data_IF_145965783457
#
_entry.id   IF_145965783457
#
_cell.length_a   1.000
_cell.length_b   1.000
_cell.length_c   1.000
_cell.angle_alpha   90.00
_cell.angle_beta   90.00
_cell.angle_gamma   90.00
#
_symmetry.space_group_name_H-M   'P 1'
#
loop_
_entity.id
_entity.type
_entity.pdbx_description
1 polymer ?
#
# COMPACT_ATOMS: atom_id res chain seq x y z
N UNK A 1 2.86 -21.30 -15.04
CA UNK A 1 2.54 -20.01 -15.01
C UNK A 1 3.13 -18.93 -14.38
N UNK A 2 3.70 -18.01 -14.24
CA UNK A 2 4.29 -16.92 -13.23
C UNK A 2 2.94 -16.35 -12.43
N UNK A 3 2.53 -16.78 -11.52
CA UNK A 3 1.80 -15.58 -10.55
C UNK A 3 1.64 -14.44 -10.64
N UNK A 4 1.52 -13.60 -11.23
CA UNK A 4 1.40 -11.92 -11.18
C UNK A 4 1.15 -11.89 -9.48
N UNK A 5 1.08 -11.44 -8.90
CA UNK A 5 0.59 -10.99 -7.51
C UNK A 5 -0.34 -9.71 -7.89
N UNK A 6 -1.03 -9.85 -6.15
CA UNK A 6 -1.99 -8.37 -6.28
C UNK A 6 -1.56 -7.19 -6.84
N UNK A 7 -1.76 -6.37 -7.28
CA UNK A 7 -1.15 -4.90 -7.33
C UNK A 7 -1.26 -4.29 -5.45
N UNK A 8 -0.16 -3.13 -5.47
CA UNK A 8 0.04 -2.36 -4.35
C UNK A 8 -0.44 -1.01 -5.26
N UNK A 9 -1.38 -0.30 -5.16
CA UNK A 9 -1.41 1.04 -5.52
C UNK A 9 -1.49 2.22 -4.48
N UNK A 10 -1.04 3.26 -4.38
CA UNK A 10 -1.00 4.44 -3.61
C UNK A 10 -1.63 5.63 -4.66
N UNK A 11 -2.91 5.69 -3.50
CA UNK A 11 -3.69 6.66 -3.95
C UNK A 11 -3.71 8.18 -2.97
N UNK A 12 -3.16 9.14 -4.01
CA UNK A 12 -2.71 10.63 -3.00
C UNK A 12 -4.44 11.19 -2.98
N UNK A 13 -4.53 11.16 -1.34
CA UNK A 13 -5.68 12.20 -0.47
C UNK A 13 -5.41 13.71 -0.52
N UNK A 14 -5.91 14.56 -1.68
CA UNK A 14 -5.55 15.87 -1.68
C UNK A 14 -6.11 16.69 -0.22
N UNK A 15 -5.47 17.18 0.35
CA UNK A 15 -5.62 17.98 1.58
C UNK A 15 -5.36 19.51 0.86
N UNK A 16 -6.57 20.45 1.51
CA UNK A 16 -6.58 21.71 1.37
C UNK A 16 -5.66 22.48 2.66
N UNK A 17 -5.91 21.60 3.68
CA UNK A 17 -4.95 22.29 4.82
C UNK A 17 -3.75 21.61 5.44
N UNK A 18 -2.85 22.33 5.70
CA UNK A 18 -2.07 21.65 6.46
C UNK A 18 -2.47 21.19 7.74
N UNK A 19 -2.30 19.98 7.97
CA UNK A 19 -2.74 18.86 8.95
C UNK A 19 -1.60 17.50 9.39
N UNK A 20 -0.09 17.88 10.18
CA UNK A 20 -0.09 16.26 10.11
C UNK A 20 -0.04 15.35 10.48
N UNK A 21 -1.18 15.13 11.05
CA UNK A 21 -2.06 14.28 11.53
C UNK A 21 -2.80 14.20 10.54
N UNK A 22 -3.67 14.39 9.61
CA UNK A 22 -4.07 13.78 8.42
C UNK A 22 -3.73 13.02 7.07
N UNK A 23 -4.32 11.77 7.43
CA UNK A 23 -3.92 10.66 6.37
C UNK A 23 -4.03 11.88 4.92
N UNK A 24 -2.98 11.65 4.15
CA UNK A 24 -2.26 12.37 2.78
C UNK A 24 -2.26 11.49 1.71
N UNK A 25 -2.12 9.95 2.06
CA UNK A 25 -2.19 8.95 1.06
C UNK A 25 -2.66 7.36 1.57
N UNK A 26 -3.66 6.58 0.74
CA UNK A 26 -4.23 5.40 0.88
C UNK A 26 -3.56 4.60 0.15
N UNK A 27 -3.54 3.42 0.60
CA UNK A 27 -2.76 2.25 0.08
C UNK A 27 -3.76 0.92 -0.14
N UNK A 28 -3.78 0.48 -1.16
CA UNK A 28 -4.81 -0.29 -1.71
C UNK A 28 -3.86 -1.26 -1.73
N UNK A 29 -4.55 -2.87 -1.56
CA UNK A 29 -4.31 -4.05 -2.75
C UNK A 29 -5.26 -4.27 -3.25
N UNK A 30 -4.94 -4.50 -4.89
CA UNK A 30 -6.02 -4.95 -5.85
C UNK A 30 -5.62 -6.25 -6.18
N UNK A 31 -6.52 -6.92 -6.08
CA UNK A 31 -6.46 -8.57 -7.25
C UNK A 31 -6.82 -8.52 -8.63
N UNK A 32 -5.23 -7.98 -9.64
CA UNK A 32 -5.80 -7.69 -10.97
C UNK A 32 -5.63 -9.25 -11.60
N UNK A 33 -5.46 -10.76 -10.74
CA UNK A 33 -5.35 -11.79 -11.37
C UNK A 33 -6.87 -12.76 -11.47
N UNK A 34 -6.32 -13.74 -11.80
CA UNK A 34 -7.75 -14.79 -12.21
C UNK A 34 -8.13 -15.63 -10.84
N UNK A 35 -7.06 -15.22 -10.25
CA UNK A 35 -6.96 -16.40 -8.52
C UNK A 35 -7.32 -15.59 -6.84
N UNK A 36 -7.52 -16.58 -5.93
CA UNK A 36 -7.96 -15.71 -4.92
C UNK A 36 -7.16 -16.01 -4.10
N UNK A 37 -6.22 -15.08 -3.51
CA UNK A 37 -5.45 -14.47 -2.66
C UNK A 37 -5.64 -13.96 -1.35
N UNK A 38 -5.51 -14.47 -0.17
CA UNK A 38 -5.23 -14.73 1.35
C UNK A 38 -4.36 -13.21 1.41
N UNK A 39 -4.69 -12.15 1.39
CA UNK A 39 -3.25 -10.98 1.99
C UNK A 39 -3.38 -10.98 3.85
N UNK A 40 -2.08 -11.23 3.98
CA UNK A 40 -1.51 -10.59 4.89
C UNK A 40 -0.70 -9.25 5.40
N UNK A 41 -1.00 -7.99 5.94
CA UNK A 41 -0.41 -7.02 5.99
C UNK A 41 0.49 -6.56 7.20
N UNK A 42 1.80 -6.41 6.85
CA UNK A 42 2.01 -6.04 8.43
C UNK A 42 2.86 -4.65 7.99
N UNK A 43 2.56 -3.47 8.73
CA UNK A 43 3.66 -2.42 8.65
C UNK A 43 4.89 -2.71 9.18
N UNK A 44 5.74 -2.42 8.45
CA UNK A 44 7.17 -1.84 9.27
C UNK A 44 6.85 -0.40 10.01
N UNK A 45 6.82 0.29 11.12
CA UNK A 45 7.09 1.22 11.84
C UNK A 45 7.74 2.08 10.56
N UNK A 46 7.34 3.07 9.89
CA UNK A 46 8.07 4.25 9.56
C UNK A 46 8.24 5.14 10.46
N UNK A 47 8.83 7.22 9.51
CA UNK A 47 8.84 8.06 10.38
C UNK A 47 9.21 8.68 8.93
N UNK A 48 8.07 10.04 8.87
CA UNK A 48 7.75 10.86 8.39
C UNK A 48 8.69 12.32 8.85
N UNK A 49 9.38 13.12 8.35
CA UNK A 49 9.64 14.29 9.17
C UNK A 49 9.71 15.40 7.68
N UNK A 50 8.87 16.53 8.43
CA UNK A 50 8.58 17.77 8.29
C UNK A 50 10.18 18.23 7.64
N UNK A 51 10.15 18.31 6.40
CA UNK A 51 11.64 19.45 5.88
C UNK A 51 11.93 20.78 6.30
N UNK A 52 10.34 21.16 6.81
CA UNK A 52 10.34 22.79 7.00
C UNK A 52 10.62 23.04 8.84
N UNK A 53 9.93 21.95 9.52
CA UNK A 53 10.13 22.57 11.19
C UNK A 53 10.93 21.26 11.12
N UNK A 54 11.15 20.13 11.35
CA UNK A 54 12.05 18.97 11.02
C UNK A 54 11.30 18.15 12.07
N UNK A 55 10.17 18.44 12.08
CA UNK A 55 9.02 17.36 12.98
C UNK A 55 8.66 16.12 12.67
N UNK A 56 8.82 14.84 13.58
CA UNK A 56 8.70 13.59 12.84
C UNK A 56 7.74 12.86 13.55
N UNK A 57 6.99 12.50 12.41
CA UNK A 57 5.30 11.80 12.60
C UNK A 57 6.18 10.01 12.36
N UNK A 58 5.67 9.37 13.18
CA UNK A 58 5.58 7.80 13.36
C UNK A 58 4.39 7.73 12.43
N UNK A 59 4.07 6.22 11.47
CA UNK A 59 3.38 5.82 11.28
C UNK A 59 3.77 4.11 11.32
N UNK A 60 2.16 3.54 11.10
CA UNK A 60 1.92 1.78 10.99
C UNK A 60 0.82 2.02 10.50
N UNK A 61 0.57 0.82 9.89
CA UNK A 61 -0.63 0.60 9.45
C UNK A 61 -1.36 -0.58 10.78
N UNK A 62 -2.28 -0.41 11.07
CA UNK A 62 -2.84 -1.62 11.37
C UNK A 62 -2.86 -2.80 10.55
N UNK A 63 -2.50 -4.18 10.90
CA UNK A 63 -2.39 -5.39 10.17
C UNK A 63 -3.46 -5.66 9.74
N UNK A 64 -3.46 -5.99 8.58
CA UNK A 64 -4.35 -6.60 7.44
C UNK A 64 -4.58 -7.84 7.39
N UNK A 65 -5.39 -8.67 7.36
CA UNK A 65 -6.09 -9.85 6.78
C UNK A 65 -7.04 -9.83 6.36
N UNK A 66 -7.35 -10.27 4.81
CA UNK A 66 -8.32 -9.98 4.09
C UNK A 66 -7.82 -11.81 2.99
N UNK A 67 -9.28 -11.49 2.60
CA UNK A 67 -9.51 -12.22 1.75
C UNK A 67 -10.17 -11.63 0.48
N UNK A 68 -9.63 -11.85 -0.67
CA UNK A 68 -9.18 -11.12 -2.25
C UNK A 68 -9.68 -11.78 -3.20
N UNK A 69 -10.97 -11.57 -3.55
CA UNK A 69 -11.01 -12.45 -4.68
C UNK A 69 -10.77 -11.56 -6.14
N UNK A 70 -10.92 -12.26 -7.44
CA UNK A 70 -10.84 -11.57 -8.54
C UNK A 70 -10.92 -10.21 -8.69
N UNK A 71 -10.60 -9.31 -8.73
CA UNK A 71 -11.43 -7.69 -9.16
C UNK A 71 -11.43 -7.34 -7.69
N UNK A 72 -11.09 -7.65 -6.55
CA UNK A 72 -11.49 -6.61 -5.42
C UNK A 72 -10.23 -6.16 -5.29
N UNK A 73 -10.32 -4.78 -4.26
CA UNK A 73 -9.45 -4.11 -4.00
C UNK A 73 -9.68 -3.94 -2.56
N UNK A 74 -8.76 -4.27 -1.54
CA UNK A 74 -8.83 -3.61 -0.03
C UNK A 74 -7.90 -2.28 0.26
N UNK A 75 -8.29 -1.69 1.24
CA UNK A 75 -7.28 -0.99 1.98
C UNK A 75 -6.28 -1.72 2.44
N UNK A 76 -4.91 -1.29 2.57
CA UNK A 76 -4.18 -2.48 3.46
C UNK A 76 -3.35 -1.20 3.95
N UNK A 77 -2.88 0.13 3.92
CA UNK A 77 -2.48 1.24 5.26
C UNK A 77 -2.50 2.40 4.49
N UNK A 78 -2.89 3.58 5.60
CA UNK A 78 -3.31 4.74 5.61
C UNK A 78 -2.00 5.58 6.25
N UNK A 79 -1.72 6.73 5.17
CA UNK A 79 -0.21 6.99 5.76
C UNK A 79 -0.56 8.74 5.82
N UNK A 80 -0.05 9.11 6.98
CA UNK A 80 -0.23 10.67 7.65
C UNK A 80 0.68 11.65 7.23
N UNK A 81 0.71 13.06 7.53
CA UNK A 81 1.65 13.74 7.41
C UNK A 81 2.36 13.95 5.35
N UNK A 82 3.00 15.54 5.30
CA UNK A 82 3.41 15.49 4.23
C UNK A 82 4.79 15.23 4.23
N UNK A 83 5.99 15.24 3.18
CA UNK A 83 7.55 15.25 2.88
C UNK A 83 7.87 13.57 3.21
N UNK A 84 7.64 12.97 2.30
CA UNK A 84 8.50 11.25 2.40
C UNK A 84 9.49 11.25 2.38
N UNK A 85 10.52 12.03 4.00
CA UNK A 85 11.48 11.58 3.83
C UNK A 85 12.40 10.53 4.37
N UNK A 86 11.70 9.67 5.24
CA UNK A 86 11.79 8.21 5.73
C UNK A 86 11.23 6.92 4.47
N UNK A 87 11.84 6.40 4.78
CA UNK A 87 11.33 4.53 4.13
C UNK A 87 10.15 4.57 4.44
N UNK A 88 9.10 3.80 3.65
CA UNK A 88 7.90 3.27 4.14
C UNK A 88 7.82 2.11 3.61
N UNK A 89 8.59 1.00 4.42
CA UNK A 89 8.74 -0.19 4.37
C UNK A 89 7.40 -0.90 4.75
N UNK A 90 6.15 -1.41 3.50
CA UNK A 90 4.91 -2.41 3.59
C UNK A 90 5.74 -3.76 3.45
N UNK A 91 5.71 -4.78 4.96
CA UNK A 91 6.13 -5.69 4.06
C UNK A 91 4.38 -6.62 4.00
N UNK A 92 3.96 -6.91 3.10
CA UNK A 92 2.95 -7.70 2.52
C UNK A 92 2.98 -9.28 2.12
N UNK A 93 2.33 -10.37 2.61
CA UNK A 93 1.88 -11.55 2.52
C UNK A 93 1.00 -11.99 1.39
N UNK A 94 1.66 -12.88 0.69
CA UNK A 94 0.39 -13.06 -0.77
C UNK A 94 0.11 -14.52 -0.45
N UNK A 95 -0.73 -14.94 0.13
CA UNK A 95 -1.26 -16.42 -0.22
C UNK A 95 -1.77 -16.88 -1.08
N UNK A 96 -1.76 -17.50 -1.98
CA UNK A 96 -2.34 -18.35 -3.18
C UNK A 96 -3.49 -19.46 -3.05
N UNK A 97 -5.15 -19.00 -2.96
CA UNK A 97 -5.66 -20.22 -2.29
C UNK A 97 -5.54 -21.81 -3.06
N UNK A 98 -5.42 -21.78 -4.14
CA UNK A 98 -5.79 -22.76 -5.09
C UNK A 98 -4.17 -24.10 -5.12
N UNK A 99 -3.00 -23.49 -4.29
CA UNK A 99 -1.82 -23.92 -4.07
C UNK A 99 -1.04 -23.72 -2.89
N UNK A 100 -1.94 -22.94 -1.79
CA UNK A 100 -1.48 -22.43 -0.26
C UNK A 100 0.17 -21.99 -0.60
N UNK A 101 0.37 -21.45 -1.45
CA UNK A 101 1.88 -20.76 -2.00
C UNK A 101 1.61 -19.18 -1.00
N UNK A 102 2.90 -19.10 -0.28
CA UNK A 102 3.30 -18.11 0.73
C UNK A 102 4.00 -16.79 -0.31
N UNK A 103 4.14 -16.19 -0.67
CA UNK A 103 5.17 -14.73 -1.04
C UNK A 103 4.92 -13.55 -0.20
N UNK A 104 5.89 -13.67 0.25
CA UNK A 104 6.12 -12.05 0.96
C UNK A 104 6.76 -11.17 0.30
N UNK A 105 6.63 -9.53 0.06
CA UNK A 105 7.44 -8.80 -0.83
C UNK A 105 7.43 -7.54 0.27
N UNK A 106 8.32 -6.82 0.10
CA UNK A 106 8.62 -5.57 0.71
C UNK A 106 8.37 -3.95 -0.18
N UNK A 107 7.43 -3.15 -0.05
CA UNK A 107 6.98 -2.14 -1.26
C UNK A 107 7.83 -0.67 -0.17
N UNK A 108 8.18 -0.29 -1.22
CA UNK A 108 8.65 1.56 -0.78
C UNK A 108 7.27 2.65 -1.30
N UNK A 109 6.98 3.18 -0.50
CA UNK A 109 5.83 3.47 -1.00
C UNK A 109 6.60 5.02 -1.62
N UNK A 110 7.99 5.14 -1.60
CA UNK A 110 8.39 6.57 -2.67
C UNK A 110 8.62 5.64 -4.07
N UNK A 111 8.44 4.81 -4.19
CA UNK A 111 9.08 4.58 -5.47
C UNK A 111 7.55 3.96 -6.29
N UNK A 112 7.35 4.64 -7.60
CA UNK A 112 5.84 4.57 -8.37
C UNK A 112 6.09 4.38 -9.72
N UNK A 113 5.21 3.60 -10.40
CA UNK A 113 5.16 3.18 -11.99
C UNK A 113 4.78 4.00 -12.60
N UNK A 114 3.58 3.90 -12.38
CA UNK A 114 2.38 4.24 -13.55
C UNK A 114 1.00 4.22 -12.83
N UNK A 115 0.40 5.11 -13.04
CA UNK A 115 -1.31 5.22 -13.12
C UNK A 115 -1.81 4.15 -13.15
N UNK A 116 -2.79 3.88 -11.92
CA UNK A 116 -3.63 3.02 -12.47
C UNK A 116 -4.99 3.05 -11.48
N UNK A 117 -6.11 2.70 -12.58
CA UNK A 117 -7.22 3.17 -11.68
C UNK A 117 -8.27 2.22 -10.94
N UNK A 118 -8.29 1.62 -9.63
CA UNK A 118 -8.78 0.74 -8.55
C UNK A 118 -10.44 0.01 -9.35
N UNK A 119 -10.31 -0.56 -9.49
CA UNK A 119 -11.85 -1.10 -9.88
C UNK A 119 -12.86 -1.26 -9.05
N UNK A 120 -12.37 -1.43 -7.72
CA UNK A 120 -13.55 -1.85 -6.83
C UNK A 120 -14.18 -0.28 -6.43
N UNK A 121 -13.23 0.96 -6.87
CA UNK A 121 -14.21 2.46 -6.04
C UNK A 121 -13.35 3.23 -6.87
N UNK A 122 -13.33 3.04 -8.39
CA UNK A 122 -12.56 4.02 -9.25
C UNK A 122 -11.79 4.93 -8.69
N UNK A 123 -11.17 5.07 -7.74
CA UNK A 123 -9.76 5.66 -7.36
C UNK A 123 -8.74 5.24 -8.49
N UNK A 124 -8.19 6.52 -8.54
CA UNK A 124 -6.51 6.78 -9.52
C UNK A 124 -5.40 6.82 -8.16
N UNK A 125 -4.31 5.81 -8.75
CA UNK A 125 -3.39 6.01 -7.68
C UNK A 125 -2.18 5.56 -8.41
N UNK A 126 -1.18 5.15 -8.01
CA UNK A 126 0.18 4.59 -8.17
C UNK A 126 0.47 3.74 -8.31
N UNK A 127 0.80 2.37 -9.30
CA UNK A 127 1.45 1.51 -8.78
C UNK A 127 2.95 1.86 -7.95
N UNK A 128 2.67 0.38 -6.71
CA UNK A 128 4.33 0.43 -6.23
C UNK A 128 4.62 -1.25 -6.45
N UNK A 129 5.73 -0.62 -6.76
CA UNK A 129 6.29 -2.18 -7.28
C UNK A 129 7.26 -3.03 -6.18
N UNK A 130 7.18 -3.98 -5.98
CA UNK A 130 8.40 -4.51 -4.97
C UNK A 130 9.72 -4.07 -4.75
N UNK A 131 10.59 -3.91 -3.45
CA UNK A 131 11.47 -3.73 -3.19
C UNK A 131 12.42 -4.39 -3.89
N UNK A 132 13.27 -4.36 -4.32
CA UNK A 132 14.39 -5.49 -5.03
C UNK A 132 15.33 -5.99 -3.90
#
# INVERSE_FOLDING_TARGET
MPQTLPLIIRVAVPQTVFNPGAVDTEVYCENTTAYVFIVSVSSGSFTTVDENTGDAVRHGSQPVNAVLQPGEAVPVADVAGWEWDGHVGLEIGFRHEGTGTVIRKSYNLKSSSSDHTIRANGKTGRVILPAG
#
